data_IF_730025922601
#
_entry.id   IF_730025922601
#
_cell.length_a   1.000
_cell.length_b   1.000
_cell.length_c   1.000
_cell.angle_alpha   90.00
_cell.angle_beta   90.00
_cell.angle_gamma   90.00
#
_symmetry.space_group_name_H-M   'P 1'
#
loop_
_entity.id
_entity.type
_entity.pdbx_description
1 polymer ?
#
# COMPACT_ATOMS: atom_id res chain seq x y z
N UNK A 1 -58.91 24.43 -2.34
CA UNK A 1 -57.92 25.68 -2.96
C UNK A 1 -56.97 24.46 -2.04
N UNK A 2 -56.97 24.08 -0.65
CA UNK A 2 -55.81 23.43 0.11
C UNK A 2 -54.66 22.21 -1.56
N UNK A 3 -55.44 21.50 -1.68
CA UNK A 3 -55.40 20.71 -2.87
C UNK A 3 -54.09 20.94 -3.67
N UNK A 4 -54.45 22.58 -3.92
CA UNK A 4 -53.60 23.04 -5.25
C UNK A 4 -52.32 23.19 -3.97
N UNK A 5 -52.21 23.81 -3.43
CA UNK A 5 -51.40 23.91 -2.26
C UNK A 5 -50.80 22.58 -1.80
N UNK A 6 -50.63 21.43 -1.44
CA UNK A 6 -50.70 20.27 -1.53
C UNK A 6 -49.95 19.47 -3.14
N UNK A 7 -50.51 19.80 -3.89
CA UNK A 7 -50.08 19.38 -5.47
C UNK A 7 -48.60 20.18 -5.31
N UNK A 8 -48.25 21.65 -4.88
CA UNK A 8 -47.49 22.53 -5.08
C UNK A 8 -45.91 22.35 -4.16
N UNK A 9 -46.55 21.57 -3.16
CA UNK A 9 -45.74 21.36 -2.00
C UNK A 9 -44.91 20.04 -2.13
N UNK A 10 -45.84 18.80 -2.63
CA UNK A 10 -45.86 17.75 -3.28
C UNK A 10 -44.34 17.57 -4.45
N UNK A 11 -44.68 18.53 -5.29
CA UNK A 11 -43.75 19.17 -6.36
C UNK A 11 -42.07 19.61 -6.29
N UNK A 12 -42.26 20.37 -5.29
CA UNK A 12 -41.11 21.34 -4.85
C UNK A 12 -40.21 19.82 -4.00
N UNK A 13 -41.13 19.13 -3.00
CA UNK A 13 -40.71 17.89 -2.18
C UNK A 13 -39.97 16.96 -3.55
N UNK A 14 -40.80 16.51 -4.42
CA UNK A 14 -40.64 15.47 -5.65
C UNK A 14 -38.47 16.38 -6.53
N UNK A 15 -38.94 17.70 -6.80
CA UNK A 15 -37.49 18.21 -7.37
C UNK A 15 -36.52 18.15 -6.45
N UNK A 16 -36.51 18.95 -4.56
CA UNK A 16 -35.41 18.46 -4.05
C UNK A 16 -35.42 16.98 -3.78
N UNK A 17 -36.17 16.15 -3.74
CA UNK A 17 -35.43 14.55 -3.84
C UNK A 17 -34.70 14.14 -4.78
N UNK A 18 -34.86 14.49 -6.37
CA UNK A 18 -34.56 14.83 -7.60
C UNK A 18 -33.07 15.28 -7.58
N UNK A 19 -32.75 16.46 -6.81
CA UNK A 19 -31.44 17.12 -6.96
C UNK A 19 -30.65 16.17 -5.87
N UNK A 20 -30.95 16.06 -4.97
CA UNK A 20 -30.15 15.03 -3.34
C UNK A 20 -30.34 13.83 -4.44
N UNK A 21 -30.94 13.27 -4.97
CA UNK A 21 -30.39 12.00 -5.48
C UNK A 21 -29.23 12.15 -6.69
N UNK A 22 -29.53 12.91 -7.72
CA UNK A 22 -28.10 12.84 -8.42
C UNK A 22 -26.85 13.50 -7.66
N UNK A 23 -27.13 14.36 -6.36
CA UNK A 23 -26.01 14.22 -5.62
C UNK A 23 -25.56 13.24 -5.07
N UNK A 24 -25.87 12.34 -4.61
CA UNK A 24 -25.78 10.76 -4.16
C UNK A 24 -25.14 10.21 -5.22
N UNK A 25 -25.94 10.33 -6.73
CA UNK A 25 -25.47 9.14 -7.05
C UNK A 25 -23.87 10.30 -7.87
N UNK A 26 -23.39 11.65 -7.83
CA UNK A 26 -22.07 12.03 -7.68
C UNK A 26 -20.85 11.45 -7.12
N UNK A 27 -21.69 11.83 -5.67
CA UNK A 27 -21.25 11.25 -4.43
C UNK A 27 -20.16 9.84 -4.67
N UNK A 28 -21.05 8.97 -4.98
CA UNK A 28 -21.08 7.50 -4.38
C UNK A 28 -19.96 7.45 -6.21
N UNK A 29 -19.85 8.01 -7.60
CA UNK A 29 -19.19 7.81 -8.42
C UNK A 29 -17.69 7.99 -7.55
N UNK A 30 -17.65 9.25 -7.52
CA UNK A 30 -16.61 9.86 -7.10
C UNK A 30 -15.44 8.91 -5.57
N UNK A 31 -16.52 8.71 -5.04
CA UNK A 31 -15.88 7.47 -3.81
C UNK A 31 -15.70 6.04 -4.64
N UNK A 32 -16.37 5.33 -5.54
CA UNK A 32 -15.67 4.24 -6.01
C UNK A 32 -14.80 4.90 -6.75
N UNK A 33 -14.44 5.95 -7.60
CA UNK A 33 -12.98 5.99 -8.07
C UNK A 33 -12.00 6.24 -7.60
N UNK A 34 -11.74 7.13 -5.91
CA UNK A 34 -11.20 6.90 -4.53
C UNK A 34 -10.78 5.58 -4.38
N UNK A 35 -11.59 4.76 -3.90
CA UNK A 35 -12.16 3.35 -3.61
C UNK A 35 -10.73 2.61 -4.88
N UNK A 36 -10.90 2.55 -5.76
CA UNK A 36 -10.28 2.09 -7.16
C UNK A 36 -8.85 2.24 -6.88
N UNK A 37 -8.69 3.97 -6.97
CA UNK A 37 -7.07 4.20 -6.90
C UNK A 37 -6.70 3.75 -5.62
N UNK A 38 -6.99 3.94 -4.58
CA UNK A 38 -6.78 3.06 -2.96
C UNK A 38 -6.15 1.76 -3.32
N UNK A 39 -7.10 0.75 -3.88
CA UNK A 39 -6.75 -0.91 -4.25
C UNK A 39 -5.25 -0.71 -4.91
N UNK A 40 -5.44 -0.13 -5.88
CA UNK A 40 -4.41 -0.10 -7.16
C UNK A 40 -3.04 0.53 -6.46
N UNK A 41 -3.26 1.12 -5.32
CA UNK A 41 -1.70 1.75 -4.45
C UNK A 41 -1.38 0.89 -3.67
N UNK A 42 -2.69 -0.25 -2.69
CA UNK A 42 -2.52 -1.30 -1.74
C UNK A 42 -2.00 -2.64 -2.71
N UNK A 43 -1.93 -2.75 -3.89
CA UNK A 43 -1.48 -3.47 -4.90
C UNK A 43 0.02 -3.34 -4.93
N UNK A 44 0.38 -1.76 -5.21
CA UNK A 44 1.38 -1.50 -5.90
C UNK A 44 2.42 -1.66 -4.27
N UNK A 45 1.72 -1.36 -3.31
CA UNK A 45 2.89 -1.59 -1.50
C UNK A 45 3.17 -3.09 -1.38
N UNK A 46 2.40 -4.14 -1.86
CA UNK A 46 2.00 -5.67 -1.67
C UNK A 46 3.40 -5.62 -2.67
N UNK A 47 3.51 -5.85 -3.68
CA UNK A 47 4.91 -6.05 -4.90
C UNK A 47 6.08 -5.48 -4.56
N UNK A 48 6.16 -4.29 -3.89
CA UNK A 48 6.90 -3.61 -2.98
C UNK A 48 7.61 -4.49 -1.99
N UNK A 49 6.61 -4.34 -1.13
CA UNK A 49 6.92 -5.39 0.20
C UNK A 49 7.47 -6.94 -0.06
N UNK A 50 6.80 -7.41 -0.96
CA UNK A 50 7.41 -8.47 -2.02
C UNK A 50 9.13 -8.37 -2.09
N UNK A 51 9.07 -7.54 -2.98
CA UNK A 51 10.57 -6.89 -3.34
C UNK A 51 11.71 -6.93 -2.66
N UNK A 52 11.13 -5.81 -1.26
CA UNK A 52 11.96 -5.79 -0.22
C UNK A 52 12.23 -7.18 0.81
N UNK A 53 11.48 -7.84 0.56
CA UNK A 53 11.50 -9.55 1.25
C UNK A 53 12.45 -10.32 0.66
N UNK A 54 12.17 -10.10 -0.77
CA UNK A 54 13.13 -10.85 -1.37
C UNK A 54 14.80 -10.60 -1.63
N UNK A 55 14.87 -9.07 -1.23
CA UNK A 55 16.19 -8.53 -1.28
C UNK A 55 16.92 -8.43 0.00
N UNK A 56 16.05 -8.53 1.32
CA UNK A 56 16.37 -8.54 2.70
C UNK A 56 17.22 -10.42 2.62
N UNK A 57 16.27 -11.60 2.10
CA UNK A 57 16.80 -12.59 1.99
C UNK A 57 18.18 -12.60 1.44
N UNK A 58 17.93 -12.19 0.18
CA UNK A 58 19.86 -12.34 -0.65
C UNK A 58 20.53 -11.62 0.38
N UNK A 59 20.44 -10.23 0.79
CA UNK A 59 21.52 -10.03 1.74
C UNK A 59 21.83 -10.66 3.23
N UNK A 60 21.06 -11.71 3.57
CA UNK A 60 21.53 -12.39 4.57
C UNK A 60 22.20 -13.61 4.32
N UNK A 61 21.67 -14.25 3.15
CA UNK A 61 22.45 -15.17 2.51
C UNK A 61 23.94 -14.61 1.94
N UNK A 62 24.08 -13.41 1.76
CA UNK A 62 25.63 -12.88 1.41
C UNK A 62 26.06 -12.51 2.94
N UNK A 63 25.67 -12.06 3.54
CA UNK A 63 26.05 -12.25 4.97
C UNK A 63 26.59 -13.03 5.60
N UNK A 64 26.28 -14.57 5.36
CA UNK A 64 26.38 -15.74 5.94
C UNK A 64 27.70 -16.19 5.10
N UNK A 65 27.55 -15.97 3.76
CA UNK A 65 28.68 -16.34 3.21
C UNK A 65 29.92 -15.67 3.53
N UNK A 66 30.25 -14.47 3.51
CA UNK A 66 31.03 -13.27 4.08
C UNK A 66 31.60 -13.67 5.88
N UNK A 67 31.00 -14.19 6.46
CA UNK A 67 31.02 -14.31 7.80
C UNK A 67 31.92 -15.85 7.81
N UNK A 68 31.40 -16.54 6.70
CA UNK A 68 32.10 -18.24 6.74
C UNK A 68 33.05 -17.64 6.48
N UNK A 69 33.69 -17.26 4.94
CA UNK A 69 34.67 -16.15 4.44
C UNK A 69 35.79 -15.97 5.59
N UNK A 70 35.28 -15.00 6.46
CA UNK A 70 35.63 -14.37 7.43
C UNK A 70 36.66 -15.77 8.88
N UNK A 71 36.24 -16.68 8.94
CA UNK A 71 36.25 -17.75 9.71
C UNK A 71 36.89 -18.09 8.94
N UNK A 72 37.08 -19.06 7.69
CA UNK A 72 38.24 -19.67 7.10
C UNK A 72 39.39 -18.60 6.69
N UNK A 73 39.16 -17.40 6.86
CA UNK A 73 40.47 -16.19 6.38
C UNK A 73 41.05 -16.39 7.97
N UNK A 74 40.74 -16.28 9.31
CA UNK A 74 41.00 -16.16 10.70
C UNK A 74 41.43 -17.30 10.44
N UNK A 75 40.76 -18.61 10.37
CA UNK A 75 41.72 -20.09 10.92
C UNK A 75 42.86 -20.34 10.04
N UNK A 76 43.42 -19.55 9.08
CA UNK A 76 44.45 -19.74 8.20
C UNK A 76 45.76 -19.70 8.83
N UNK A 77 46.85 -20.60 8.71
CA UNK A 77 47.71 -20.47 9.24
C UNK A 77 48.72 -19.18 8.64
N UNK A 78 48.33 -18.68 7.56
CA UNK A 78 48.88 -17.61 7.01
C UNK A 78 48.53 -16.37 8.48
N UNK A 79 47.16 -16.42 8.69
CA UNK A 79 46.65 -15.13 9.20
C UNK A 79 47.21 -15.26 10.68
N UNK A 80 46.95 -16.57 11.52
CA UNK A 80 47.63 -16.86 12.51
C UNK A 80 49.20 -16.45 12.63
N UNK A 81 50.20 -16.79 12.13
CA UNK A 81 51.49 -16.26 11.77
C UNK A 81 51.23 -15.04 12.11
N UNK A 82 50.48 -14.57 11.18
CA UNK A 82 50.45 -12.35 10.61
C UNK A 82 49.95 -11.90 12.31
N UNK A 83 49.01 -12.43 13.05
CA UNK A 83 48.64 -11.80 14.25
C UNK A 83 49.55 -12.00 15.78
N UNK A 84 50.24 -13.25 15.29
CA UNK A 84 51.52 -13.04 16.06
C UNK A 84 52.87 -12.64 16.70
N UNK A 85 53.23 -11.78 15.36
CA UNK A 85 54.12 -11.04 15.00
C UNK A 85 53.81 -9.17 15.12
N UNK A 86 52.56 -9.01 15.93
CA UNK A 86 52.17 -7.59 15.83
C UNK A 86 51.93 -7.55 17.27
#
# INVERSE_FOLDING_TARGET
>A
MDENIELTHLQKENEYLKKELETQKYNYKSLSSELGQSIFKCEDLDLENRKLKKEIEELKEEIEELKKFKEEVESSTSWKIKSVFK
#
